data_IF_762463963334
#
_entry.id   IF_762463963334
#
_cell.length_a   1.000
_cell.length_b   1.000
_cell.length_c   1.000
_cell.angle_alpha   90.00
_cell.angle_beta   90.00
_cell.angle_gamma   90.00
#
_symmetry.space_group_name_H-M   'P 1'
#
loop_
_entity.id
_entity.type
_entity.pdbx_description
1 polymer ?
#
# COMPACT_ATOMS: atom_id res chain seq x y z
N UNK A 1 13.12 -12.41 2.23
CA UNK A 1 14.08 -11.39 2.36
C UNK A 1 15.36 -11.14 1.46
N UNK A 2 15.32 -10.12 0.56
CA UNK A 2 16.42 -10.04 -0.19
C UNK A 2 16.73 -8.80 -0.42
N UNK A 3 18.12 -8.11 -0.20
CA UNK A 3 18.47 -6.47 -0.47
C UNK A 3 18.97 -5.97 1.08
N UNK A 4 19.85 -5.44 0.88
CA UNK A 4 20.43 -4.45 2.07
C UNK A 4 19.47 -4.22 2.47
N UNK A 5 19.53 -4.33 3.83
CA UNK A 5 18.81 -4.04 4.91
C UNK A 5 17.11 -4.41 5.06
N UNK A 6 17.01 -5.19 4.39
CA UNK A 6 15.51 -5.91 3.97
C UNK A 6 15.42 -6.58 5.51
N UNK A 7 14.07 -6.38 5.47
CA UNK A 7 13.46 -7.08 6.91
C UNK A 7 12.29 -7.38 6.49
N UNK A 8 12.33 -9.34 6.75
CA UNK A 8 10.67 -9.94 6.72
C UNK A 8 11.19 -10.64 8.47
N UNK A 9 9.73 -9.61 9.06
CA UNK A 9 10.40 -10.26 10.33
C UNK A 9 9.07 -11.41 11.09
N UNK A 10 7.91 -11.26 10.18
CA UNK A 10 6.76 -12.29 10.65
C UNK A 10 6.90 -13.10 9.80
N UNK A 11 6.16 -14.38 10.12
CA UNK A 11 5.39 -15.23 9.49
C UNK A 11 4.78 -15.02 7.89
N UNK A 12 5.17 -16.04 6.98
CA UNK A 12 5.23 -16.08 5.54
C UNK A 12 5.19 -14.53 4.91
N UNK A 13 6.24 -13.90 5.88
CA UNK A 13 6.58 -12.26 5.34
C UNK A 13 7.76 -12.41 3.74
N UNK A 14 7.27 -12.05 2.95
CA UNK A 14 8.20 -11.34 2.01
C UNK A 14 9.04 -9.92 1.80
N UNK A 15 9.52 -9.35 1.42
CA UNK A 15 10.35 -8.28 1.65
C UNK A 15 11.73 -8.26 0.61
N UNK A 16 11.95 -7.25 -0.81
CA UNK A 16 12.78 -7.51 -1.72
C UNK A 16 12.84 -6.05 -1.97
N UNK A 17 13.83 -5.71 -1.89
CA UNK A 17 14.55 -4.34 -2.43
C UNK A 17 14.94 -3.58 -0.97
N UNK A 18 16.21 -2.76 -1.62
CA UNK A 18 16.82 -2.01 -0.15
C UNK A 18 15.80 -1.19 1.04
N UNK A 19 16.02 -1.59 1.72
CA UNK A 19 15.47 -1.44 3.02
C UNK A 19 13.41 -1.75 2.75
N UNK A 20 13.04 -2.64 2.14
CA UNK A 20 12.23 -3.34 2.44
C UNK A 20 11.48 -3.72 3.83
N UNK A 21 10.48 -3.54 3.95
CA UNK A 21 10.57 -3.84 5.03
C UNK A 21 8.59 -4.99 5.27
N UNK A 22 8.47 -6.06 5.33
CA UNK A 22 7.53 -7.06 5.61
C UNK A 22 6.73 -7.28 6.98
N UNK A 23 6.22 -6.51 7.77
CA UNK A 23 6.36 -6.77 9.43
C UNK A 23 4.99 -7.18 10.04
N UNK A 24 4.23 -7.73 9.18
CA UNK A 24 2.96 -8.37 9.46
C UNK A 24 2.96 -10.08 8.92
N UNK A 25 1.85 -10.68 9.78
CA UNK A 25 1.88 -11.95 8.95
C UNK A 25 1.56 -11.86 7.14
N UNK A 26 2.22 -12.86 6.83
CA UNK A 26 1.50 -12.34 5.14
C UNK A 26 1.58 -11.28 3.94
N UNK A 27 2.88 -10.81 4.94
CA UNK A 27 2.78 -9.35 4.16
C UNK A 27 4.03 -9.80 2.94
N UNK A 28 4.16 -8.92 1.57
CA UNK A 28 4.87 -8.67 1.15
C UNK A 28 5.27 -7.69 0.88
N UNK A 29 6.78 -6.90 0.87
CA UNK A 29 7.12 -5.59 0.32
C UNK A 29 7.74 -5.56 -0.41
N UNK A 30 7.80 -5.44 -2.07
CA UNK A 30 8.88 -5.33 -2.74
C UNK A 30 8.91 -4.03 -3.42
N UNK A 31 10.61 -3.47 -3.39
CA UNK A 31 11.10 -2.13 -3.37
C UNK A 31 11.32 -1.71 -3.01
N UNK A 32 12.74 -0.45 -3.23
CA UNK A 32 13.34 0.41 -2.39
C UNK A 32 12.44 0.74 -1.16
N UNK A 33 12.45 0.73 0.13
CA UNK A 33 12.06 0.95 1.58
C UNK A 33 10.12 1.15 1.49
N UNK A 34 9.89 0.13 0.59
CA UNK A 34 8.74 -0.39 0.22
C UNK A 34 8.47 -1.18 1.88
N UNK A 35 6.67 -0.76 2.28
CA UNK A 35 6.57 -1.27 3.70
C UNK A 35 5.32 -1.41 3.48
N UNK A 36 4.99 -3.04 4.11
CA UNK A 36 4.23 -3.74 4.48
C UNK A 36 3.96 -3.89 5.86
N UNK A 37 3.17 -3.26 6.76
CA UNK A 37 2.88 -3.31 7.74
C UNK A 37 1.61 -4.00 8.65
N UNK A 38 0.60 -3.39 7.84
CA UNK A 38 -0.60 -4.46 8.33
C UNK A 38 -0.64 -6.38 7.64
N UNK A 39 -1.00 -6.67 8.16
CA UNK A 39 -1.90 -8.13 8.13
C UNK A 39 -2.53 -8.32 6.87
N UNK A 40 -1.63 -9.11 5.99
CA UNK A 40 -2.08 -9.47 4.83
C UNK A 40 -2.12 -8.60 4.15
N UNK A 41 -1.20 -7.79 3.83
CA UNK A 41 -1.13 -6.13 2.88
C UNK A 41 0.02 -6.59 2.42
N UNK A 42 -0.20 -5.60 0.80
CA UNK A 42 0.96 -6.09 0.07
C UNK A 42 1.23 -4.63 -0.27
N UNK A 43 2.63 -4.16 -0.72
CA UNK A 43 3.49 -3.24 -0.91
C UNK A 43 4.09 -3.29 -2.00
N UNK A 44 4.31 -3.13 -3.47
CA UNK A 44 4.61 -3.12 -4.62
C UNK A 44 5.05 -1.44 -5.32
N UNK A 45 6.41 -1.38 -4.93
CA UNK A 45 7.23 -0.53 -5.69
C UNK A 45 8.37 0.73 -4.87
N UNK A 46 8.65 1.45 -5.53
CA UNK A 46 9.60 2.54 -4.35
C UNK A 46 8.79 3.11 -3.13
N UNK A 47 9.29 3.12 -1.80
CA UNK A 47 8.30 3.29 -0.78
C UNK A 47 6.82 3.36 -1.07
N UNK A 48 6.82 2.67 -1.55
CA UNK A 48 4.71 2.06 -1.19
C UNK A 48 4.56 1.99 0.19
N UNK A 49 3.60 2.03 0.62
CA UNK A 49 3.31 1.96 2.00
C UNK A 49 1.85 1.06 2.19
N UNK A 50 1.65 0.20 2.54
CA UNK A 50 0.64 -0.51 2.60
C UNK A 50 0.34 -1.12 4.56
N UNK A 51 -0.37 0.03 4.99
CA UNK A 51 -0.18 0.13 6.55
C UNK A 51 -1.58 -0.76 6.98
N UNK A 52 -2.08 -0.69 6.24
CA UNK A 52 -4.07 -1.34 6.45
C UNK A 52 -3.60 -2.50 6.55
N UNK A 53 -4.78 -3.22 7.25
CA UNK A 53 -5.23 -4.80 7.11
C UNK A 53 -5.78 -5.01 5.88
N UNK A 54 -5.15 -6.61 4.93
CA UNK A 54 -5.63 -6.41 3.67
C UNK A 54 -5.74 -5.37 2.86
N UNK A 55 -4.28 -4.50 3.40
CA UNK A 55 -4.59 -3.32 2.32
C UNK A 55 -3.19 -3.78 0.61
N UNK A 56 -3.65 -2.78 -0.60
CA UNK A 56 -2.35 -2.96 -1.34
C UNK A 56 -1.97 -1.29 -2.14
N UNK A 57 -0.86 -1.29 -1.87
CA UNK A 57 -0.59 -0.28 -2.24
C UNK A 57 0.54 -0.69 -4.16
N UNK A 58 0.40 -0.39 -4.39
CA UNK A 58 1.15 -0.92 -5.89
C UNK A 58 1.40 0.76 -6.49
N UNK A 59 2.99 0.73 -6.46
CA UNK A 59 3.22 2.45 -7.44
C UNK A 59 4.01 3.28 -6.31
N UNK A 60 4.97 3.45 -6.95
CA UNK A 60 5.92 4.46 -5.97
C UNK A 60 5.14 5.54 -5.57
N UNK A 61 5.35 5.69 -3.79
CA UNK A 61 4.92 6.70 -3.23
C UNK A 61 3.14 6.13 -3.13
N UNK A 62 3.00 5.29 -3.43
CA UNK A 62 1.56 5.02 -2.99
C UNK A 62 1.30 4.21 -1.96
N UNK A 63 0.36 4.84 -1.24
CA UNK A 63 -0.49 4.88 0.53
C UNK A 63 -1.38 4.01 0.57
N UNK A 64 -1.88 3.21 1.41
CA UNK A 64 -3.12 2.62 1.41
C UNK A 64 -3.08 2.48 2.96
N UNK A 65 -3.40 3.47 3.44
CA UNK A 65 -3.71 2.98 5.01
C UNK A 65 -4.93 2.44 5.97
N UNK A 66 -6.04 2.57 5.33
CA UNK A 66 -7.30 2.06 5.61
C UNK A 66 -7.35 0.36 4.93
N UNK A 67 -8.00 -0.12 6.42
CA UNK A 67 -8.33 -1.53 6.37
C UNK A 67 -9.32 -1.66 4.88
N UNK A 68 -8.45 -3.08 4.27
CA UNK A 68 -9.30 -3.50 3.13
C UNK A 68 -9.30 -2.50 1.98
N UNK A 69 -7.96 -1.62 1.90
CA UNK A 69 -7.86 -0.83 0.75
C UNK A 69 -6.91 -1.04 -0.20
N UNK A 70 -6.98 -0.21 -1.81
CA UNK A 70 -6.22 -0.68 -2.86
C UNK A 70 -6.06 0.73 -3.43
N UNK A 71 -4.69 1.02 -3.50
CA UNK A 71 -4.14 2.01 -4.03
C UNK A 71 -3.06 1.70 -4.99
N UNK A 72 -3.51 1.81 -6.44
CA UNK A 72 -2.78 1.69 -7.41
C UNK A 72 -2.13 2.86 -8.29
N UNK A 73 -1.32 3.16 -8.34
CA UNK A 73 -0.68 4.73 -9.44
C UNK A 73 0.81 5.24 -8.55
N UNK A 74 1.41 5.89 -8.69
CA UNK A 74 2.68 6.97 -8.54
C UNK A 74 1.73 8.04 -8.05
N UNK A 75 2.18 7.89 -6.40
CA UNK A 75 1.66 9.04 -5.54
C UNK A 75 0.39 8.80 -4.99
N UNK A 76 -0.77 7.18 -5.34
CA UNK A 76 -1.86 7.61 -5.19
C UNK A 76 -2.27 7.09 -3.50
N UNK A 77 -3.08 7.57 -2.88
CA UNK A 77 -3.47 7.47 -1.41
C UNK A 77 -4.90 7.33 -1.32
N UNK A 78 -4.85 6.13 -0.45
CA UNK A 78 -6.58 5.32 0.56
C UNK A 78 -6.29 5.76 1.87
N UNK A 79 -7.16 6.55 2.63
CA UNK A 79 -7.02 6.45 4.01
C UNK A 79 -8.46 6.02 4.44
N UNK A 80 -9.45 5.82 3.58
CA UNK A 80 -10.56 5.58 3.61
C UNK A 80 -10.96 3.89 4.24
N UNK A 81 -11.70 3.29 5.00
CA UNK A 81 -11.79 2.23 5.19
C UNK A 81 -12.76 1.38 3.94
N UNK A 82 -12.42 0.48 3.15
CA UNK A 82 -12.83 0.00 2.02
C UNK A 82 -12.68 0.94 0.66
N UNK A 83 -11.53 1.62 0.76
CA UNK A 83 -11.63 2.55 -0.65
C UNK A 83 -10.70 2.09 -1.58
N UNK A 84 -10.95 2.75 -2.61
CA UNK A 84 -9.89 2.23 -3.96
C UNK A 84 -9.99 3.52 -4.79
N UNK A 85 -8.41 3.54 -4.83
CA UNK A 85 -7.90 5.02 -5.81
C UNK A 85 -7.19 4.10 -6.47
N UNK A 86 -7.22 4.38 -7.71
CA UNK A 86 -6.48 3.57 -9.30
C UNK A 86 -6.07 5.06 -10.25
N UNK A 87 -4.56 5.07 -10.17
CA UNK A 87 -4.31 6.28 -11.21
C UNK A 87 -3.09 7.22 -10.26
N UNK A 88 -2.51 7.46 -11.00
CA UNK A 88 -1.55 8.82 -10.42
C UNK A 88 -2.23 9.80 -9.48
N UNK A 89 -1.44 10.07 -8.62
CA UNK A 89 -2.01 10.88 -7.56
C UNK A 89 -3.53 10.97 -6.97
N UNK A 90 -4.12 9.63 -7.49
CA UNK A 90 -5.45 9.46 -7.09
C UNK A 90 -5.75 9.49 -5.65
N UNK A 91 -7.13 9.85 -4.88
CA UNK A 91 -7.04 10.12 -3.87
C UNK A 91 -8.51 9.24 -3.13
N UNK A 92 -8.52 8.87 -2.34
CA UNK A 92 -9.48 8.51 -1.73
C UNK A 92 -9.55 8.36 -0.21
N UNK A 93 -10.60 9.52 0.31
CA UNK A 93 -10.21 9.45 1.89
C UNK A 93 -11.97 8.93 2.25
N UNK A 94 -12.69 8.65 1.73
CA UNK A 94 -13.87 8.42 2.13
C UNK A 94 -14.21 6.80 2.31
N UNK A 95 -14.81 6.36 3.51
CA UNK A 95 -15.20 5.37 3.80
C UNK A 95 -15.84 4.45 2.06
N UNK A 96 -15.53 3.20 2.03
CA UNK A 96 -16.15 3.27 0.75
C UNK A 96 -16.17 4.07 -0.52
N UNK A 97 -15.20 4.78 -0.38
CA UNK A 97 -14.81 5.73 -1.79
C UNK A 97 -14.34 5.23 -2.72
N UNK A 98 -14.51 5.06 -3.93
CA UNK A 98 -13.58 4.91 -5.34
C UNK A 98 -13.53 5.99 -5.93
N UNK A 99 -12.23 6.48 -6.49
CA UNK A 99 -11.53 7.51 -7.10
C UNK A 99 -10.80 6.54 -8.18
N UNK A 100 -10.88 6.79 -9.63
CA UNK A 100 -10.07 6.11 -10.67
C UNK A 100 -10.00 7.51 -11.74
N UNK A 101 -8.56 7.61 -11.88
CA UNK A 101 -8.03 8.34 -13.09
C UNK A 101 -7.12 8.95 -11.90
N UNK A 102 -6.13 10.06 -13.72
CA UNK A 102 -5.06 10.69 -13.17
C UNK A 102 -5.79 11.95 -12.22
N UNK A 103 -5.30 11.77 -10.91
CA UNK A 103 -5.58 12.75 -9.92
C UNK A 103 -6.86 13.08 -9.51
N UNK A 104 -7.98 11.89 -9.53
CA UNK A 104 -9.17 11.85 -9.16
C UNK A 104 -9.22 11.66 -7.96
N UNK A 105 -10.42 12.13 -6.66
CA UNK A 105 -10.02 12.67 -6.04
C UNK A 105 -11.70 12.11 -5.31
N UNK A 106 -11.87 11.15 -4.44
CA UNK A 106 -13.25 11.01 -3.73
C UNK A 106 -13.23 11.04 -2.09
N UNK A 107 -14.00 11.76 -1.78
CA UNK A 107 -13.93 12.14 -0.58
C UNK A 107 -14.84 12.09 0.67
N UNK A 108 -15.63 11.88 -0.39
CA UNK A 108 -17.47 11.25 0.28
C UNK A 108 -17.63 9.64 0.32
N UNK A 109 -18.28 9.25 1.36
CA UNK A 109 -18.98 7.67 1.87
C UNK A 109 -18.91 7.13 0.43
N UNK A 110 -18.94 5.86 0.25
CA UNK A 110 -19.44 5.35 -1.85
C UNK A 110 -19.18 6.13 -2.86
#
# INVERSE_FOLDING_TARGET
MIGFGATASSANATAIGTAASALANETVAIGQAAKASGQNSNAYGSQANASGTSSLAVGTGSVASGDSTVAIGNDSTVTGGSAVAIGASATSTGKWSTALGDSANAKGEK
#
